data_IF_242104564448
#
_entry.id   IF_242104564448
#
_cell.length_a   1.000
_cell.length_b   1.000
_cell.length_c   1.000
_cell.angle_alpha   90.00
_cell.angle_beta   90.00
_cell.angle_gamma   90.00
#
_symmetry.space_group_name_H-M   'P 1'
#
loop_
_entity.id
_entity.type
_entity.pdbx_description
1 polymer ?
#
# COMPACT_ATOMS: atom_id res chain seq x y z
N UNK A 1 -58.85 15.29 -39.71
CA UNK A 1 -57.96 14.32 -39.90
C UNK A 1 -57.08 14.77 -40.87
N UNK A 2 -55.30 14.20 -40.56
CA UNK A 2 -54.84 13.71 -39.42
C UNK A 2 -53.57 14.39 -39.82
N UNK A 3 -52.52 15.22 -39.00
CA UNK A 3 -51.17 15.93 -39.49
C UNK A 3 -51.00 16.10 -38.37
N UNK A 4 -50.56 15.20 -37.04
CA UNK A 4 -49.96 15.22 -36.04
C UNK A 4 -49.25 14.14 -35.06
N UNK A 5 -48.48 13.40 -35.40
CA UNK A 5 -48.04 11.91 -34.81
C UNK A 5 -46.60 11.47 -35.23
N UNK A 6 -45.59 12.12 -35.47
CA UNK A 6 -44.12 11.49 -35.12
C UNK A 6 -43.17 11.87 -33.96
N UNK A 7 -43.72 13.19 -33.87
CA UNK A 7 -42.58 13.89 -32.68
C UNK A 7 -42.52 13.73 -31.54
N UNK A 8 -43.91 13.52 -31.11
CA UNK A 8 -44.33 13.68 -29.55
C UNK A 8 -43.52 12.05 -28.93
N UNK A 9 -43.60 11.25 -29.53
CA UNK A 9 -43.40 9.99 -29.10
C UNK A 9 -42.00 9.27 -28.57
N UNK A 10 -40.29 10.56 -29.46
CA UNK A 10 -39.36 10.39 -28.88
C UNK A 10 -38.74 11.24 -27.70
N UNK A 11 -39.71 11.64 -26.92
CA UNK A 11 -39.41 12.66 -25.60
C UNK A 11 -39.96 12.28 -24.41
N UNK A 12 -40.30 10.57 -24.10
CA UNK A 12 -40.88 10.04 -23.18
C UNK A 12 -40.06 8.80 -22.33
N UNK A 13 -38.75 8.57 -23.11
CA UNK A 13 -37.54 7.34 -22.33
C UNK A 13 -36.07 8.30 -21.92
N UNK A 14 -36.15 9.41 -21.90
CA UNK A 14 -35.21 10.09 -20.85
C UNK A 14 -35.99 10.95 -19.63
N UNK A 15 -36.43 9.89 -18.46
CA UNK A 15 -36.48 10.39 -17.07
C UNK A 15 -35.50 10.01 -16.25
N UNK A 16 -34.82 11.91 -16.01
CA UNK A 16 -33.72 11.41 -15.54
C UNK A 16 -34.03 10.90 -13.73
N UNK A 17 -34.08 9.72 -14.11
CA UNK A 17 -34.06 9.22 -12.50
C UNK A 17 -33.25 7.35 -12.49
N UNK A 18 -32.26 7.28 -13.01
CA UNK A 18 -30.90 6.18 -12.42
C UNK A 18 -29.59 6.47 -12.56
N UNK A 19 -29.07 7.72 -11.90
CA UNK A 19 -27.78 7.24 -11.20
C UNK A 19 -28.08 6.86 -10.28
N UNK A 20 -27.80 5.42 -11.11
CA UNK A 20 -26.96 4.12 -9.84
C UNK A 20 -26.43 4.83 -8.90
N UNK A 21 -26.62 5.91 -7.68
CA UNK A 21 -25.79 5.81 -6.73
C UNK A 21 -25.57 4.70 -6.34
N UNK A 22 -24.13 4.31 -6.90
CA UNK A 22 -23.80 3.24 -5.72
C UNK A 22 -22.39 3.75 -4.68
N UNK A 23 -23.63 3.85 -3.66
CA UNK A 23 -23.47 4.92 -2.09
C UNK A 23 -21.90 3.61 -2.01
N UNK A 24 -20.54 4.22 -2.18
CA UNK A 24 -19.53 2.88 -1.56
C UNK A 24 -19.73 3.17 -0.18
N UNK A 25 -20.27 1.96 0.10
CA UNK A 25 -20.36 1.70 2.09
C UNK A 25 -19.35 1.80 2.72
N UNK A 26 -18.43 1.39 2.21
CA UNK A 26 -16.82 1.55 2.64
C UNK A 26 -15.90 2.70 2.25
N UNK A 27 -15.48 3.69 3.33
CA UNK A 27 -14.33 4.53 2.55
C UNK A 27 -13.39 4.00 3.55
N UNK A 28 -11.94 4.28 2.42
CA UNK A 28 -10.53 3.59 3.13
C UNK A 28 -9.83 4.65 3.03
N UNK A 29 -8.85 5.35 3.66
CA UNK A 29 -8.16 6.22 3.82
C UNK A 29 -6.77 5.88 3.12
N UNK A 30 -5.66 6.85 2.38
CA UNK A 30 -4.83 6.79 2.31
C UNK A 30 -4.13 7.80 2.55
N UNK A 31 -2.42 7.86 3.62
CA UNK A 31 -2.48 8.63 3.79
C UNK A 31 -1.44 9.39 2.38
N UNK A 32 -1.47 10.34 2.43
CA UNK A 32 -1.06 11.12 1.52
C UNK A 32 -0.16 12.34 1.28
N UNK A 33 0.49 12.06 2.70
CA UNK A 33 1.62 13.57 2.79
C UNK A 33 3.03 12.89 2.15
N UNK A 34 3.50 11.83 1.61
CA UNK A 34 4.47 11.45 0.57
C UNK A 34 4.06 10.11 0.08
N UNK A 35 4.76 9.84 -0.98
CA UNK A 35 4.91 8.12 -1.72
C UNK A 35 4.05 7.63 -2.27
N UNK A 36 3.86 6.79 -2.52
CA UNK A 36 2.74 5.67 -3.68
C UNK A 36 1.70 5.95 -3.39
N UNK A 37 0.90 6.98 -2.78
CA UNK A 37 -0.53 7.14 -2.61
C UNK A 37 -1.55 6.57 -3.47
N UNK A 38 -0.97 7.56 -4.88
CA UNK A 38 -2.09 7.47 -5.67
C UNK A 38 -2.83 6.23 -6.21
N UNK A 39 -1.53 5.19 -6.19
CA UNK A 39 -1.35 4.00 -6.96
C UNK A 39 -1.99 2.57 -5.66
N UNK A 40 -1.59 3.09 -4.68
CA UNK A 40 -3.29 2.68 -3.91
C UNK A 40 -4.47 2.78 -3.79
N UNK A 41 -4.89 4.47 -4.09
CA UNK A 41 -5.85 4.77 -4.35
C UNK A 41 -7.05 4.46 -5.65
N UNK A 42 -5.95 3.98 -6.98
CA UNK A 42 -6.22 3.30 -8.12
C UNK A 42 -6.70 1.64 -8.00
N UNK A 43 -5.77 1.24 -6.97
CA UNK A 43 -5.95 -0.11 -6.88
C UNK A 43 -7.30 -0.52 -6.10
N UNK A 44 -7.40 0.30 -4.98
CA UNK A 44 -8.89 0.38 -4.19
C UNK A 44 -9.81 1.02 -4.95
N UNK A 45 -10.00 1.72 -6.17
CA UNK A 45 -11.00 2.64 -6.96
C UNK A 45 -11.46 1.15 -8.08
N UNK A 46 -10.71 0.48 -8.53
CA UNK A 46 -10.20 -0.63 -9.00
C UNK A 46 -11.51 -1.73 -8.55
N UNK A 47 -11.62 -2.08 -6.82
CA UNK A 47 -12.05 -3.11 -5.94
C UNK A 47 -13.61 -2.24 -6.02
N UNK A 48 -13.95 -0.94 -6.74
CA UNK A 48 -15.32 -0.47 -6.32
C UNK A 48 -15.06 0.61 -4.65
N UNK A 49 -14.35 1.05 -4.12
CA UNK A 49 -14.13 1.54 -2.75
C UNK A 49 -14.05 2.83 -3.04
N UNK A 50 -14.33 3.68 -1.54
CA UNK A 50 -14.33 4.74 -2.31
C UNK A 50 -13.03 5.40 -1.48
N UNK A 51 -11.84 5.87 -1.71
CA UNK A 51 -10.76 5.81 -1.89
C UNK A 51 -9.88 7.48 -1.53
N UNK A 52 -9.68 7.73 0.00
CA UNK A 52 -9.85 9.11 0.35
C UNK A 52 -8.54 9.56 0.57
N UNK A 53 -7.98 10.50 0.47
CA UNK A 53 -6.82 11.19 0.41
C UNK A 53 -6.57 11.66 2.03
N UNK A 54 -5.70 10.92 2.58
CA UNK A 54 -5.41 11.87 4.33
C UNK A 54 -4.60 12.47 4.26
N UNK A 55 -4.79 13.78 4.10
CA UNK A 55 -3.29 14.75 4.55
C UNK A 55 -4.03 15.05 5.79
N UNK A 56 -4.77 15.89 6.47
CA UNK A 56 -4.75 16.06 7.92
C UNK A 56 -5.49 15.61 8.84
N UNK A 57 -6.02 14.99 10.08
CA UNK A 57 -6.15 14.41 11.22
C UNK A 57 -7.93 14.30 10.55
N UNK A 58 -8.55 15.96 10.64
CA UNK A 58 -10.35 15.60 10.58
C UNK A 58 -10.21 14.66 9.12
N UNK A 59 -9.84 13.94 7.96
CA UNK A 59 -10.48 13.25 7.13
C UNK A 59 -9.83 11.71 8.06
N UNK A 60 -9.42 11.33 9.00
CA UNK A 60 -9.69 10.17 9.56
C UNK A 60 -11.04 9.89 10.02
N UNK A 61 -11.97 11.11 10.28
CA UNK A 61 -13.27 11.01 10.51
C UNK A 61 -14.09 9.70 9.76
N UNK A 62 -14.75 9.12 9.76
CA UNK A 62 -15.30 7.92 9.11
C UNK A 62 -15.02 7.00 7.96
N UNK A 63 -13.99 7.17 8.14
CA UNK A 63 -13.14 5.96 7.16
C UNK A 63 -13.07 4.25 7.98
N UNK A 64 -13.30 3.66 7.24
CA UNK A 64 -13.53 2.23 7.88
C UNK A 64 -12.11 1.39 8.19
N UNK A 65 -11.25 2.28 7.03
CA UNK A 65 -9.77 2.01 7.39
C UNK A 65 -8.95 2.73 6.77
N UNK A 66 -7.34 2.12 6.52
CA UNK A 66 -6.65 3.21 6.68
C UNK A 66 -5.60 2.53 6.17
N UNK A 67 -4.38 2.95 4.77
CA UNK A 67 -3.30 2.64 4.38
C UNK A 67 -1.95 3.53 4.47
N UNK A 68 -1.36 3.24 4.79
CA UNK A 68 -0.25 4.09 5.17
C UNK A 68 1.30 3.28 4.01
N UNK A 69 0.93 3.88 2.91
CA UNK A 69 1.70 3.80 1.95
C UNK A 69 3.23 3.76 1.79
N UNK A 70 3.63 2.65 0.74
CA UNK A 70 5.89 2.97 0.85
C UNK A 70 5.61 4.83 0.52
N UNK A 71 6.96 5.12 0.63
CA UNK A 71 7.65 6.36 0.52
C UNK A 71 8.68 6.31 1.15
N UNK A 72 8.99 7.82 1.49
CA UNK A 72 10.61 8.20 2.44
C UNK A 72 10.30 8.17 3.44
N UNK A 73 10.54 7.04 4.86
CA UNK A 73 9.69 7.16 5.78
C UNK A 73 9.77 8.24 6.29
N UNK A 74 11.20 8.55 6.55
CA UNK A 74 11.63 10.10 7.67
C UNK A 74 11.17 11.29 7.16
N UNK A 75 10.54 11.54 5.96
CA UNK A 75 10.17 12.43 5.65
C UNK A 75 8.24 12.52 5.62
N UNK A 76 8.21 11.50 5.43
CA UNK A 76 6.62 11.47 5.80
C UNK A 76 6.07 11.47 7.70
N UNK A 77 7.45 10.79 8.54
CA UNK A 77 6.96 11.30 9.82
C UNK A 77 7.73 12.40 10.71
N UNK A 78 8.22 13.47 10.05
CA UNK A 78 8.18 15.18 9.70
C UNK A 78 7.18 15.56 9.72
N UNK A 79 6.34 15.43 8.12
CA UNK A 79 5.45 15.99 7.83
C UNK A 79 4.17 15.40 8.90
N UNK A 80 3.96 14.25 9.09
CA UNK A 80 3.04 13.67 9.80
C UNK A 80 2.81 14.90 11.60
N UNK A 81 4.03 14.58 12.11
CA UNK A 81 4.53 15.18 13.39
C UNK A 81 4.30 17.27 12.70
N UNK A 82 4.68 17.76 11.90
CA UNK A 82 4.32 18.92 11.60
C UNK A 82 2.54 19.10 11.31
N UNK A 83 1.97 18.30 10.92
CA UNK A 83 0.94 18.26 10.69
C UNK A 83 -0.38 17.90 11.69
N UNK A 84 0.42 17.38 12.81
CA UNK A 84 -0.11 16.87 14.57
C UNK A 84 -1.31 15.45 14.18
N UNK A 85 -0.44 15.03 13.07
CA UNK A 85 -1.09 13.35 12.62
C UNK A 85 -1.14 12.15 13.35
N UNK A 86 0.40 12.10 14.06
CA UNK A 86 0.67 11.33 14.93
C UNK A 86 0.00 10.66 15.91
N UNK A 87 -0.82 11.99 16.85
CA UNK A 87 -1.77 11.16 17.49
C UNK A 87 -2.72 10.86 17.09
N UNK A 88 -3.62 11.42 16.25
CA UNK A 88 -4.74 10.76 15.17
C UNK A 88 -4.56 9.62 14.83
N UNK A 89 -2.96 9.15 14.27
CA UNK A 89 -3.27 7.94 13.26
C UNK A 89 -3.25 6.68 14.51
N UNK A 90 -2.66 7.42 16.07
CA UNK A 90 -2.54 6.06 16.88
C UNK A 90 -3.84 6.14 17.58
N UNK A 91 -4.39 7.07 18.01
CA UNK A 91 -6.09 7.45 18.03
C UNK A 91 -7.05 6.16 17.10
N UNK A 92 -6.57 6.30 15.95
CA UNK A 92 -7.23 5.45 14.55
C UNK A 92 -6.60 4.19 15.03
N UNK A 93 -5.44 3.92 15.03
CA UNK A 93 -5.06 2.25 15.45
C UNK A 93 -5.42 1.44 16.84
N UNK A 94 -5.59 2.22 17.90
CA UNK A 94 -6.77 2.04 19.00
C UNK A 94 -7.93 1.95 19.04
N UNK A 95 -8.95 2.36 17.77
CA UNK A 95 -10.16 1.91 17.85
C UNK A 95 -10.28 0.49 17.04
N UNK A 96 -9.25 0.19 17.01
CA UNK A 96 -9.35 -1.44 16.19
C UNK A 96 -9.72 -1.17 14.24
N UNK A 97 -9.96 -0.27 14.13
CA UNK A 97 -10.35 -0.04 12.68
C UNK A 97 -8.98 -0.34 11.71
N UNK A 98 -8.88 -1.47 11.33
CA UNK A 98 -7.61 -1.91 10.45
C UNK A 98 -6.93 -0.60 9.76
N UNK A 99 -5.61 -0.75 9.97
CA UNK A 99 -4.25 -0.35 9.49
C UNK A 99 -3.36 -1.09 8.54
N UNK A 100 -2.98 -0.62 7.34
CA UNK A 100 -2.31 -1.51 6.23
C UNK A 100 -0.86 -0.68 5.91
N UNK A 101 0.37 -1.05 6.42
CA UNK A 101 1.37 -0.57 6.33
C UNK A 101 2.47 -1.03 4.94
N UNK A 102 2.59 -0.64 4.28
CA UNK A 102 3.47 -0.69 3.03
C UNK A 102 4.52 -0.10 3.20
N UNK A 103 5.88 -1.33 2.93
CA UNK A 103 7.18 -0.52 3.22
C UNK A 103 7.18 0.56 4.08
N UNK A 104 7.69 2.08 3.96
CA UNK A 104 7.81 2.70 4.86
C UNK A 104 6.07 2.63 5.79
N UNK A 105 5.47 2.36 5.33
CA UNK A 105 4.26 1.94 6.26
C UNK A 105 4.36 0.74 7.21
N UNK A 106 5.29 0.21 6.70
CA UNK A 106 4.98 -1.31 7.52
C UNK A 106 6.61 -0.35 8.69
N UNK A 107 7.99 0.20 8.51
CA UNK A 107 8.06 0.66 9.56
C UNK A 107 7.48 1.80 10.57
N UNK A 108 6.11 2.55 9.95
CA UNK A 108 5.74 3.06 10.65
C UNK A 108 5.02 2.07 11.81
N UNK A 109 4.57 1.11 11.59
CA UNK A 109 3.73 0.39 12.41
C UNK A 109 4.61 -0.41 13.48
N UNK A 110 5.71 -0.86 13.65
CA UNK A 110 6.39 -1.59 14.00
C UNK A 110 6.83 -0.99 15.11
N UNK A 111 6.57 -1.68 16.87
CA UNK A 111 6.99 -1.59 17.50
C UNK A 111 8.99 -1.11 17.61
N UNK A 112 9.47 -1.35 16.73
CA UNK A 112 10.49 -1.09 16.98
C UNK A 112 11.60 -1.11 15.53
N UNK A 113 12.82 -0.46 15.41
CA UNK A 113 13.32 -0.07 13.87
C UNK A 113 14.69 -0.25 13.98
N UNK A 114 15.72 -0.85 13.42
CA UNK A 114 17.04 -0.77 13.30
C UNK A 114 17.81 -0.07 12.34
N UNK A 115 18.48 0.17 12.02
CA UNK A 115 19.52 0.96 10.62
C UNK A 115 19.10 1.61 10.68
N UNK A 116 18.86 2.72 11.90
CA UNK A 116 18.93 4.22 11.41
C UNK A 116 19.96 4.95 11.92
N UNK A 117 19.82 6.29 10.74
CA UNK A 117 21.13 7.15 11.17
C UNK A 117 20.49 7.68 11.93
N UNK A 118 21.76 9.00 13.09
CA UNK A 118 21.60 9.65 14.51
C UNK A 118 20.19 10.26 14.08
N UNK A 119 19.28 10.75 14.76
CA UNK A 119 17.91 11.10 15.03
C UNK A 119 16.54 10.45 15.22
N UNK A 120 16.89 9.62 15.31
CA UNK A 120 15.55 7.96 15.24
C UNK A 120 14.33 8.69 14.03
N UNK A 121 13.29 8.20 14.06
CA UNK A 121 12.63 9.06 13.48
C UNK A 121 10.89 7.65 14.88
N UNK A 122 10.25 8.51 14.15
CA UNK A 122 9.02 8.28 15.56
C UNK A 122 8.08 7.49 14.60
N UNK A 123 8.08 5.94 15.54
CA UNK A 123 7.31 4.63 14.86
C UNK A 123 6.17 5.06 15.73
N UNK A 124 5.16 4.87 15.15
CA UNK A 124 3.82 4.61 15.62
C UNK A 124 3.40 3.56 16.80
N UNK A 125 3.93 2.20 16.26
CA UNK A 125 4.01 1.43 16.79
C UNK A 125 2.47 0.53 16.87
N UNK A 126 2.47 -0.54 17.36
CA UNK A 126 1.03 -1.11 17.76
C UNK A 126 1.41 -3.03 16.77
N UNK A 127 2.61 -2.74 16.07
CA UNK A 127 2.77 -4.32 15.51
C UNK A 127 4.18 -4.51 16.36
N UNK A 128 3.96 -6.01 16.91
CA UNK A 128 4.88 -6.49 17.77
C UNK A 128 6.09 -7.01 16.77
N UNK A 129 6.93 -6.11 16.06
CA UNK A 129 7.65 -6.69 15.26
C UNK A 129 8.81 -5.94 15.28
N UNK A 130 10.00 -6.39 14.83
CA UNK A 130 11.69 -5.33 14.17
C UNK A 130 11.43 -5.70 13.16
N UNK A 131 11.96 -3.89 12.88
CA UNK A 131 11.64 -4.01 11.48
C UNK A 131 13.67 -3.22 11.45
N UNK A 132 14.14 -4.26 10.18
CA UNK A 132 15.44 -3.58 9.77
C UNK A 132 14.94 -2.06 8.57
N UNK A 133 15.59 -1.38 8.53
CA UNK A 133 15.40 -0.46 7.21
C UNK A 133 16.28 -0.78 6.21
N UNK A 134 15.94 -0.93 4.89
CA UNK A 134 16.93 -1.13 3.84
C UNK A 134 17.67 -2.22 3.90
N UNK A 135 17.24 -3.34 4.37
CA UNK A 135 17.63 -4.35 4.64
C UNK A 135 18.24 -4.86 3.54
N UNK A 136 17.65 -4.95 2.37
CA UNK A 136 17.91 -5.47 0.95
C UNK A 136 19.62 -4.39 0.65
N UNK A 137 19.78 -3.55 0.92
CA UNK A 137 20.51 -2.38 0.28
C UNK A 137 20.39 -0.88 -0.46
N UNK A 138 21.09 -0.78 -1.45
CA UNK A 138 20.78 0.98 -2.05
C UNK A 138 20.06 0.38 -3.07
N UNK A 139 19.23 1.75 -3.54
CA UNK A 139 18.52 2.02 -4.51
C UNK A 139 18.95 1.06 -5.83
N UNK A 140 19.86 0.26 -6.21
CA UNK A 140 20.41 -0.31 -7.14
C UNK A 140 19.79 -1.58 -6.50
N UNK A 141 19.31 -2.12 -5.74
CA UNK A 141 18.92 -3.17 -5.47
C UNK A 141 17.67 -3.49 -5.32
N UNK A 142 17.24 -3.05 -5.86
CA UNK A 142 15.67 -2.89 -6.44
C UNK A 142 15.72 -4.20 -7.46
N UNK A 143 14.24 -4.91 -6.36
CA UNK A 143 13.84 -6.51 -7.37
C UNK A 143 12.81 -6.82 -7.63
N UNK A 144 12.13 -7.59 -8.03
CA UNK A 144 10.87 -8.40 -8.13
C UNK A 144 11.13 -9.65 -8.12
N UNK A 145 9.96 -10.25 -7.69
CA UNK A 145 9.89 -11.78 -7.27
C UNK A 145 8.80 -12.11 -7.12
N UNK A 146 8.67 -13.88 -7.25
CA UNK A 146 7.30 -14.25 -7.11
C UNK A 146 7.26 -15.31 -5.92
N UNK A 147 6.62 -15.04 -5.08
CA UNK A 147 6.17 -15.74 -3.66
C UNK A 147 5.15 -16.41 -4.00
N UNK A 148 4.77 -17.26 -2.97
CA UNK A 148 3.65 -18.68 -2.67
C UNK A 148 2.88 -17.30 -2.13
N UNK A 149 1.34 -17.58 -2.20
CA UNK A 149 0.01 -16.95 -2.19
C UNK A 149 0.12 -17.63 -0.84
N UNK A 150 -0.17 -16.90 0.21
CA UNK A 150 -0.54 -17.90 1.99
C UNK A 150 -2.22 -17.51 2.05
N UNK A 151 -2.34 -18.63 2.46
CA UNK A 151 -3.58 -19.14 2.95
C UNK A 151 -4.90 -18.14 2.54
N UNK A 152 -4.55 -17.07 3.41
CA UNK A 152 -5.52 -15.83 2.94
C UNK A 152 -5.63 -15.02 1.83
N UNK A 153 -4.55 -15.01 1.37
CA UNK A 153 -4.59 -14.61 0.13
C UNK A 153 -5.17 -15.53 -1.13
N UNK A 154 -4.56 -16.83 -1.23
CA UNK A 154 -5.28 -18.03 -1.64
C UNK A 154 -6.89 -18.16 -1.06
N UNK A 155 -7.81 -17.54 -0.37
CA UNK A 155 -9.25 -17.59 -0.01
C UNK A 155 -9.74 -16.50 -1.36
N UNK A 156 -8.74 -15.27 -1.54
CA UNK A 156 -9.53 -14.35 -2.35
C UNK A 156 -9.67 -14.94 -3.83
N UNK A 157 -8.87 -16.00 -4.04
CA UNK A 157 -8.66 -16.65 -5.31
C UNK A 157 -7.48 -16.15 -6.31
N UNK A 158 -7.22 -16.68 -7.59
CA UNK A 158 -6.35 -16.13 -8.32
C UNK A 158 -4.78 -17.33 -8.37
N UNK A 159 -4.09 -16.66 -8.91
CA UNK A 159 -2.58 -17.43 -8.95
C UNK A 159 -2.22 -18.15 -7.58
N UNK A 160 -1.32 -19.50 -7.49
CA UNK A 160 -1.09 -19.80 -6.62
C UNK A 160 0.09 -18.82 -6.00
N UNK A 161 0.83 -17.61 -6.46
CA UNK A 161 1.90 -17.04 -6.55
C UNK A 161 1.48 -15.72 -6.76
N UNK A 162 2.10 -14.54 -6.06
CA UNK A 162 1.97 -13.55 -6.16
C UNK A 162 3.66 -12.29 -6.49
N UNK A 163 3.18 -11.39 -7.67
CA UNK A 163 4.29 -10.61 -7.64
C UNK A 163 5.05 -9.84 -6.49
N UNK A 164 5.96 -9.83 -6.15
CA UNK A 164 6.58 -9.02 -5.04
C UNK A 164 7.36 -8.22 -5.66
N UNK A 165 7.55 -7.12 -5.33
CA UNK A 165 8.25 -5.62 -6.24
C UNK A 165 8.54 -5.03 -4.51
N UNK A 166 10.42 -4.94 -4.42
CA UNK A 166 10.88 -4.96 -3.20
C UNK A 166 11.48 -3.45 -3.93
N UNK A 167 11.19 -2.40 -3.39
CA UNK A 167 12.04 -0.97 -3.46
C UNK A 167 13.09 -0.47 -2.44
N UNK A 168 13.81 -0.47 -2.19
CA UNK A 168 14.72 -0.42 -1.21
C UNK A 168 14.21 -0.61 0.31
N UNK A 169 13.50 -1.69 0.10
CA UNK A 169 13.03 -2.46 1.31
C UNK A 169 12.93 -2.79 2.74
N UNK A 170 12.60 -2.54 3.44
CA UNK A 170 12.46 -3.16 4.87
C UNK A 170 12.10 -4.74 4.95
N UNK A 171 12.99 -5.02 6.22
CA UNK A 171 12.86 -6.61 6.58
C UNK A 171 12.37 -6.42 7.78
N UNK A 172 11.28 -8.01 8.10
CA UNK A 172 11.02 -8.04 9.26
C UNK A 172 12.02 -8.81 9.88
N UNK A 173 13.09 -8.52 10.57
CA UNK A 173 14.01 -9.01 11.28
C UNK A 173 13.25 -10.44 12.38
N UNK A 174 12.04 -9.99 13.22
CA UNK A 174 11.93 -10.29 14.45
C UNK A 174 10.50 -10.27 14.60
N UNK A 175 9.35 -10.85 15.12
CA UNK A 175 8.00 -10.68 15.05
C UNK A 175 7.47 -11.38 16.50
N UNK A 176 6.59 -11.15 17.20
CA UNK A 176 6.05 -11.91 18.68
C UNK A 176 5.29 -12.57 18.38
N UNK A 177 4.53 -13.60 19.50
CA UNK A 177 4.16 -14.55 19.55
C UNK A 177 2.70 -14.62 18.82
N UNK A 178 2.29 -13.45 18.59
CA UNK A 178 0.51 -13.22 18.44
C UNK A 178 0.57 -12.55 16.55
N UNK A 179 1.91 -12.41 15.86
CA UNK A 179 2.66 -12.13 14.79
C UNK A 179 2.24 -12.86 13.99
N UNK A 180 0.84 -13.59 13.17
CA UNK A 180 0.76 -13.75 11.80
C UNK A 180 1.78 -13.74 10.88
N UNK A 181 3.32 -14.90 10.48
CA UNK A 181 3.37 -14.64 9.09
C UNK A 181 2.95 -15.14 7.83
N UNK A 182 2.50 -14.10 6.92
CA UNK A 182 1.80 -14.16 5.59
C UNK A 182 2.62 -14.73 4.71
N UNK A 183 4.32 -13.36 4.50
CA UNK A 183 5.23 -13.94 3.51
C UNK A 183 6.63 -14.03 4.23
N UNK A 184 7.23 -14.76 3.18
CA UNK A 184 8.80 -14.88 3.91
C UNK A 184 9.47 -15.26 2.37
N UNK A 185 10.54 -14.67 1.75
CA UNK A 185 11.65 -14.41 1.27
C UNK A 185 12.96 -15.62 1.47
N UNK A 186 13.40 -16.34 1.25
CA UNK A 186 15.13 -17.00 1.57
C UNK A 186 16.02 -15.91 0.88
N UNK A 187 16.77 -15.63 1.56
CA UNK A 187 17.90 -14.71 1.21
C UNK A 187 19.14 -15.33 0.95
N UNK A 188 20.23 -15.55 0.02
CA UNK A 188 21.20 -15.77 0.11
C UNK A 188 21.93 -15.49 1.09
N UNK A 189 22.85 -16.44 1.95
CA UNK A 189 23.65 -16.07 2.95
C UNK A 189 25.14 -14.97 2.49
N UNK A 190 24.56 -13.88 2.19
CA UNK A 190 25.49 -13.33 1.55
C UNK A 190 24.77 -11.36 0.86
N UNK A 191 23.84 -11.48 0.77
CA UNK A 191 23.09 -10.13 0.34
C UNK A 191 22.34 -9.38 1.36
N UNK A 192 22.39 -10.04 2.39
CA UNK A 192 21.90 -9.36 3.86
C UNK A 192 23.16 -8.12 4.43
N UNK A 193 22.36 -7.38 4.50
CA UNK A 193 23.00 -6.31 5.48
C UNK A 193 23.16 -5.96 6.22
N UNK A 194 22.95 -7.10 7.20
CA UNK A 194 23.08 -7.77 8.69
C UNK A 194 23.97 -8.54 8.69
N UNK A 195 25.53 -7.89 8.80
CA UNK A 195 26.93 -8.61 9.24
C UNK A 195 26.55 -8.72 10.72
N UNK A 196 26.44 -10.34 10.97
CA UNK A 196 26.72 -10.35 11.87
C UNK A 196 28.16 -11.22 12.90
N UNK A 197 29.07 -10.96 13.19
CA UNK A 197 30.66 -11.47 13.32
C UNK A 197 30.29 -12.97 13.86
N UNK A 198 30.64 -14.15 12.89
CA UNK A 198 31.21 -15.33 14.04
C UNK A 198 29.71 -16.25 13.56
N UNK A 199 29.65 -17.06 13.06
CA UNK A 199 29.23 -18.36 13.00
C UNK A 199 29.64 -19.23 11.55
N UNK A 200 30.54 -19.51 11.40
CA UNK A 200 30.91 -20.84 10.06
C UNK A 200 29.29 -21.71 10.31
N UNK A 201 28.45 -21.81 9.77
CA UNK A 201 27.60 -22.56 9.60
C UNK A 201 26.72 -22.56 8.86
N UNK A 202 26.66 -23.22 7.84
CA UNK A 202 25.42 -23.84 6.62
C UNK A 202 24.86 -22.90 5.74
N UNK A 203 25.75 -23.17 4.69
CA UNK A 203 24.99 -22.36 2.98
C UNK A 203 23.16 -22.57 3.20
N UNK A 204 22.48 -22.78 4.46
CA UNK A 204 20.85 -22.09 4.39
C UNK A 204 20.53 -20.68 3.94
N UNK A 205 19.81 -20.39 3.22
CA UNK A 205 19.41 -19.18 3.06
C UNK A 205 18.41 -18.65 4.33
N UNK A 206 18.73 -17.33 4.36
CA UNK A 206 18.02 -16.67 5.39
C UNK A 206 16.64 -16.57 5.19
N UNK A 207 15.34 -17.10 5.89
CA UNK A 207 14.51 -16.73 5.67
C UNK A 207 13.86 -15.56 6.41
N UNK A 208 13.93 -14.62 5.21
CA UNK A 208 13.02 -12.88 5.95
C UNK A 208 11.94 -12.61 5.88
N UNK A 209 10.88 -12.42 6.71
CA UNK A 209 9.88 -11.71 6.90
C UNK A 209 9.78 -10.87 5.90
N UNK A 210 8.49 -10.83 5.01
CA UNK A 210 8.11 -9.98 4.08
C UNK A 210 6.91 -9.15 4.67
N UNK A 211 5.73 -10.32 5.21
CA UNK A 211 4.50 -10.07 4.88
C UNK A 211 4.10 -10.44 6.24
N UNK A 212 3.11 -9.30 7.22
CA UNK A 212 2.65 -10.28 8.42
C UNK A 212 1.12 -9.16 8.80
N UNK A 213 0.37 -9.96 9.94
CA UNK A 213 -1.06 -9.54 10.23
C UNK A 213 -0.71 -9.69 11.79
N UNK A 214 -1.31 -8.53 12.37
CA UNK A 214 -1.64 -9.22 13.84
C UNK A 214 -2.87 -8.18 14.04
N UNK A 215 -4.09 -8.76 14.32
CA UNK A 215 -5.38 -7.93 14.80
C UNK A 215 -5.65 -7.43 13.77
N UNK A 216 -5.95 -6.32 13.74
CA UNK A 216 -6.61 -4.90 12.85
C UNK A 216 -4.95 -4.63 11.97
N UNK A 217 -4.05 -5.23 12.15
CA UNK A 217 -2.51 -4.63 11.72
C UNK A 217 -2.45 -5.67 10.38
N UNK A 218 -1.98 -4.80 9.09
CA UNK A 218 -1.60 -5.82 8.00
C UNK A 218 -0.55 -5.36 7.47
N UNK A 219 0.64 -5.59 7.63
CA UNK A 219 1.97 -5.11 7.00
C UNK A 219 2.95 -5.84 5.68
N UNK A 220 3.42 -5.07 5.02
CA UNK A 220 3.99 -5.50 3.67
C UNK A 220 5.45 -5.16 3.85
N UNK A 221 6.45 -5.54 3.15
CA UNK A 221 7.46 -4.74 2.80
C UNK A 221 7.51 -4.35 1.42
N UNK A 222 7.17 -5.22 0.53
CA UNK A 222 6.60 -4.87 -0.98
C UNK A 222 5.46 -4.46 -0.58
N UNK A 223 5.71 -3.42 -2.56
CA UNK A 223 4.79 -2.92 -2.81
C UNK A 223 3.72 -3.03 -3.69
N UNK A 224 2.34 -3.82 -3.55
CA UNK A 224 1.73 -4.58 -4.12
C UNK A 224 0.84 -3.97 -5.12
N UNK A 225 1.01 -2.29 -4.39
CA UNK A 225 0.38 -1.45 -5.41
C UNK A 225 0.72 -1.09 -6.75
N UNK A 226 2.15 -1.70 -6.73
CA UNK A 226 2.73 -1.23 -8.10
C UNK A 226 2.68 -2.49 -9.31
N UNK A 227 2.01 -3.58 -9.08
CA UNK A 227 1.16 -4.98 -9.41
C UNK A 227 0.23 -4.83 -10.25
N UNK A 228 -0.54 -5.77 -11.06
CA UNK A 228 -1.80 -5.54 -11.65
C UNK A 228 -2.95 -6.45 -10.55
N UNK A 229 -1.57 -6.87 -9.57
CA UNK A 229 -2.70 -8.24 -8.43
C UNK A 229 -3.44 -7.16 -7.40
N UNK A 230 -4.60 -7.35 -7.38
CA UNK A 230 -5.09 -6.54 -6.27
C UNK A 230 -5.11 -7.53 -4.98
N UNK A 231 -5.25 -9.03 -4.67
CA UNK A 231 -5.84 -9.35 -3.91
C UNK A 231 -5.13 -9.16 -2.43
N UNK A 232 -3.76 -8.02 -2.39
CA UNK A 232 -3.48 -8.08 -1.32
C UNK A 232 -4.39 -6.68 -0.37
N UNK A 233 -5.10 -6.01 -1.48
CA UNK A 233 -5.94 -4.75 -1.41
C UNK A 233 -7.33 -5.67 -0.86
N UNK A 234 -7.87 -7.14 -1.26
CA UNK A 234 -8.87 -7.35 -1.41
C UNK A 234 -8.82 -8.08 -0.02
N UNK A 235 -7.63 -8.46 0.48
CA UNK A 235 -7.71 -8.75 1.72
C UNK A 235 -7.42 -8.25 2.84
N UNK A 236 -6.57 -7.12 2.61
CA UNK A 236 -7.53 -5.72 3.75
C UNK A 236 -8.60 -5.46 3.85
N UNK A 237 -9.32 -5.47 2.54
CA UNK A 237 -10.81 -4.94 2.53
C UNK A 237 -11.45 -5.84 3.33
N UNK A 238 -11.47 -7.36 3.45
CA UNK A 238 -12.02 -8.43 4.11
C UNK A 238 -11.89 -8.19 5.57
N UNK A 239 -10.66 -7.71 6.29
CA UNK A 239 -10.38 -7.13 7.78
C UNK A 239 -11.15 -5.97 7.91
N UNK A 240 -11.66 -5.08 6.98
CA UNK A 240 -12.66 -3.84 6.94
C UNK A 240 -13.46 -3.89 7.24
N UNK A 241 -14.13 -3.72 8.72
CA UNK A 241 -15.97 -3.70 8.91
C UNK A 241 -16.68 -3.01 8.05
N UNK A 242 -18.22 -3.69 7.89
CA UNK A 242 -19.01 -3.23 6.56
C UNK A 242 -19.74 -1.76 7.28
N UNK A 243 -19.72 -0.57 7.59
CA UNK A 243 -20.29 0.30 7.81
C UNK A 243 -19.37 1.70 8.32
N UNK A 244 -18.39 2.24 7.31
CA UNK A 244 -17.74 3.59 7.57
C UNK A 244 -18.34 4.60 6.97
N UNK A 245 -19.05 5.47 7.28
CA UNK A 245 -19.35 6.50 6.10
C UNK A 245 -18.05 7.92 6.17
N UNK A 246 -17.24 7.92 5.04
CA UNK A 246 -16.86 9.26 5.59
C UNK A 246 -17.77 10.58 5.14
N UNK A 247 -17.27 11.36 6.30
CA UNK A 247 -18.26 12.83 6.40
C UNK A 247 -17.75 13.79 5.65
N UNK A 248 -16.31 13.95 4.25
CA UNK A 248 -16.16 14.64 4.23
C UNK A 248 -16.33 14.96 2.50
N UNK A 249 -16.40 16.20 2.06
CA UNK A 249 -17.03 16.18 0.56
C UNK A 249 -16.02 16.06 -0.25
N UNK A 250 -15.93 14.60 -0.89
CA UNK A 250 -14.93 14.60 -2.19
C UNK A 250 -14.92 15.74 -2.93
N UNK A 251 -14.48 16.79 -3.20
CA UNK A 251 -13.75 17.76 -4.34
C UNK A 251 -14.03 16.73 -5.93
N UNK A 252 -14.88 16.50 -6.62
CA UNK A 252 -14.58 15.81 -8.04
C UNK A 252 -13.62 16.81 -8.38
N UNK A 253 -12.49 15.92 -9.00
CA UNK A 253 -11.55 16.20 -9.83
C UNK A 253 -11.83 15.97 -11.48
N UNK A 254 -12.85 16.59 -11.94
CA UNK A 254 -12.89 16.50 -13.31
C UNK A 254 -11.71 17.19 -14.24
N UNK A 255 -11.21 16.22 -14.69
CA UNK A 255 -10.05 16.64 -16.28
C UNK A 255 -8.39 15.94 -16.39
N UNK A 256 -8.93 14.88 -16.51
CA UNK A 256 -7.62 14.27 -17.48
C UNK A 256 -7.61 13.21 -17.91
N UNK A 257 -8.88 12.72 -18.00
CA UNK A 257 -8.88 11.37 -18.56
C UNK A 257 -8.61 10.31 -19.74
N UNK A 258 -7.74 11.87 -20.30
CA UNK A 258 -7.61 11.58 -22.00
C UNK A 258 -5.91 11.15 -22.10
N UNK A 259 -5.37 11.04 -20.60
CA UNK A 259 -3.24 10.70 -21.11
C UNK A 259 -3.31 9.14 -20.68
N UNK A 260 -3.91 8.81 -19.69
CA UNK A 260 -3.24 7.50 -18.79
C UNK A 260 -3.87 6.36 -19.54
N UNK A 261 -2.91 5.90 -20.83
CA UNK A 261 -2.94 4.40 -21.33
C UNK A 261 -2.68 3.92 -20.10
N UNK A 262 -3.08 2.19 -19.85
CA UNK A 262 -2.76 1.58 -19.18
C UNK A 262 -1.36 0.85 -19.52
N UNK A 263 -0.07 0.79 -19.00
CA UNK A 263 1.22 0.59 -18.89
C UNK A 263 1.29 -1.16 -19.27
N UNK A 264 0.63 -2.19 -20.25
CA UNK A 264 0.35 -2.91 -20.62
C UNK A 264 1.32 -3.75 -21.31
N UNK A 265 1.93 -2.95 -21.80
CA UNK A 265 3.62 -3.57 -22.80
C UNK A 265 4.74 -3.11 -21.66
N UNK A 266 5.91 -4.31 -21.55
CA UNK A 266 6.76 -4.51 -20.84
C UNK A 266 7.47 -2.99 -21.57
N UNK A 267 7.29 -2.75 -22.87
CA UNK A 267 8.43 -1.70 -23.39
C UNK A 267 7.58 0.19 -23.27
N UNK A 268 6.34 -0.27 -22.29
CA UNK A 268 6.51 0.90 -21.82
C UNK A 268 6.71 1.59 -19.93
N UNK A 269 7.44 0.27 -19.67
CA UNK A 269 8.14 0.66 -18.73
C UNK A 269 9.16 2.23 -19.26
N UNK A 270 9.61 3.15 -18.41
CA UNK A 270 10.83 4.04 -18.32
C UNK A 270 11.88 3.04 -18.25
N UNK A 271 12.61 2.87 -19.75
CA UNK A 271 13.75 1.90 -19.89
C UNK A 271 14.48 3.38 -19.34
N UNK A 272 15.50 3.43 -18.63
CA UNK A 272 16.80 4.30 -18.24
C UNK A 272 17.67 3.10 -19.38
N UNK A 273 17.85 3.98 -20.45
CA UNK A 273 18.82 3.56 -21.46
C UNK A 273 20.40 4.28 -20.83
N UNK A 274 21.39 3.52 -21.10
CA UNK A 274 22.85 3.69 -20.75
C UNK A 274 22.92 5.31 -21.39
N UNK A 275 23.67 5.86 -21.03
CA UNK A 275 24.48 7.30 -21.72
C UNK A 275 26.13 7.06 -20.89
N UNK A 276 26.71 5.80 -21.63
CA UNK A 276 28.01 5.49 -21.69
C UNK A 276 28.61 6.62 -22.62
N UNK A 277 28.74 7.56 -22.04
CA UNK A 277 29.80 8.31 -23.13
C UNK A 277 29.75 9.77 -22.66
N UNK A 278 31.09 9.79 -21.75
CA UNK A 278 31.57 10.99 -21.80
C UNK A 278 33.69 10.61 -21.74
N UNK A 279 34.31 10.52 -22.42
CA UNK A 279 35.62 10.21 -23.03
C UNK A 279 35.80 12.09 -22.20
N UNK A 280 36.68 12.41 -21.11
CA UNK A 280 37.56 13.35 -21.42
C UNK A 280 38.73 13.21 -21.40
N UNK A 281 39.83 13.95 -21.85
CA UNK A 281 41.45 13.62 -22.18
C UNK A 281 41.71 14.93 -21.10
#
# INVERSE_FOLDING_TARGET
MTQMRSEELFRHLCSDSCRCERKAEMAVGVLALQGSFKEHIVALRKLGVDAVEVRKPEQLSGLSGLIIPGGESTTMAKLAEQYKLIPALKDFGISGKPIWGTCAGLIFLADKAVGQKIGGQALLGGLDCTVHRNYFGSQLNSFETELPAPPALAEIGGSENFRAVFIRAPAIVDAGPNVEVLAALDVPSGESGASSPGNEAEEKGQKVIVAVRQGNLLATAFHPELTGDTRWHSLFLKMVPKGGKADVPVKAVEESASLIRPFTDPKDLPVFRDASFLVFE
#
